data_IF_006230941386
#
_entry.id   IF_006230941386
#
_cell.length_a   1.000
_cell.length_b   1.000
_cell.length_c   1.000
_cell.angle_alpha   90.00
_cell.angle_beta   90.00
_cell.angle_gamma   90.00
#
_symmetry.space_group_name_H-M   'P 1'
#
loop_
_entity.id
_entity.type
_entity.pdbx_description
1 polymer ?
#
# COMPACT_ATOMS: atom_id res chain seq x y z
N UNK A 1 57.55 10.36 -20.01
CA UNK A 1 56.98 9.40 -20.32
C UNK A 1 56.32 9.26 -18.69
N UNK A 2 55.32 9.18 -18.29
CA UNK A 2 54.13 8.59 -18.72
C UNK A 2 53.81 7.54 -18.06
N UNK A 3 53.05 7.33 -16.93
CA UNK A 3 52.28 5.85 -16.26
C UNK A 3 53.22 4.64 -16.39
N UNK A 4 52.67 4.33 -14.85
CA UNK A 4 52.09 3.48 -14.58
C UNK A 4 52.54 2.60 -13.33
N UNK A 5 51.91 2.05 -12.55
CA UNK A 5 49.70 2.15 -11.84
C UNK A 5 50.15 1.93 -10.32
N UNK A 6 49.42 2.72 -9.49
CA UNK A 6 48.68 1.87 -8.62
C UNK A 6 47.59 1.08 -8.92
N UNK A 7 48.33 -0.11 -8.20
CA UNK A 7 47.20 -1.63 -8.45
C UNK A 7 47.21 -1.98 -6.89
N UNK A 8 46.85 -1.35 -5.95
CA UNK A 8 46.87 -2.05 -4.65
C UNK A 8 46.33 -1.14 -3.25
N UNK A 9 45.18 -1.42 -3.74
CA UNK A 9 43.70 -0.97 -2.60
C UNK A 9 42.64 -0.88 -3.91
N UNK A 10 42.11 -1.39 -4.99
CA UNK A 10 40.65 -1.04 -4.87
C UNK A 10 40.22 -2.46 -5.20
N UNK A 11 40.17 -3.55 -3.67
CA UNK A 11 39.86 -4.88 -3.66
C UNK A 11 38.82 -5.10 -2.62
N UNK A 12 38.87 -3.61 -1.93
CA UNK A 12 37.76 -3.88 -0.77
C UNK A 12 36.60 -2.71 -0.62
N UNK A 13 36.38 -2.90 -1.65
CA UNK A 13 35.27 -1.52 -2.95
C UNK A 13 34.48 -2.34 -3.20
N UNK A 14 34.27 -3.60 -3.65
CA UNK A 14 32.85 -4.20 -3.77
C UNK A 14 32.51 -5.36 -2.51
N UNK A 15 32.06 -3.75 -1.46
CA UNK A 15 31.00 -4.14 -1.43
C UNK A 15 30.05 -5.24 -1.50
N UNK A 16 29.81 -6.34 -0.38
CA UNK A 16 28.74 -7.25 -0.53
C UNK A 16 27.92 -6.51 -0.87
N UNK A 17 27.22 -5.79 -1.60
CA UNK A 17 25.94 -5.99 -2.18
C UNK A 17 25.79 -7.63 -2.18
N UNK A 18 25.16 -7.62 -0.78
CA UNK A 18 24.45 -9.11 -0.52
C UNK A 18 22.60 -9.06 -1.63
N UNK A 19 23.24 -8.92 -2.92
CA UNK A 19 22.27 -9.67 -4.18
C UNK A 19 22.05 -10.30 -3.48
N UNK A 20 20.89 -10.88 -3.01
CA UNK A 20 19.85 -11.67 -2.26
C UNK A 20 20.08 -12.93 -3.44
N UNK A 21 20.40 -13.83 -3.42
CA UNK A 21 20.48 -14.80 -4.48
C UNK A 21 19.06 -14.68 -5.36
N UNK A 22 18.85 -14.64 -6.58
CA UNK A 22 17.65 -14.02 -7.17
C UNK A 22 16.95 -15.50 -6.93
N UNK A 23 15.52 -15.19 -6.68
CA UNK A 23 13.97 -16.18 -6.87
C UNK A 23 14.10 -17.02 -8.51
N UNK A 24 14.61 -17.41 -8.61
CA UNK A 24 14.88 -18.71 -10.44
C UNK A 24 13.37 -19.14 -10.66
N UNK A 25 12.20 -18.48 -10.52
CA UNK A 25 11.30 -18.16 -10.51
C UNK A 25 10.45 -18.51 -12.25
N UNK A 26 9.85 -19.37 -13.40
CA UNK A 26 9.86 -19.19 -14.54
C UNK A 26 9.30 -17.96 -14.97
N UNK A 27 9.21 -17.28 -16.02
CA UNK A 27 8.72 -15.91 -16.10
C UNK A 27 7.36 -16.15 -16.36
N UNK A 28 6.39 -17.44 -17.35
CA UNK A 28 5.12 -17.72 -16.78
C UNK A 28 4.69 -17.79 -15.47
N UNK A 29 4.97 -17.72 -14.48
CA UNK A 29 4.46 -17.28 -12.98
C UNK A 29 4.80 -16.14 -12.56
N UNK A 30 5.62 -15.31 -13.23
CA UNK A 30 6.17 -13.97 -12.50
C UNK A 30 4.89 -12.88 -12.61
N UNK A 31 3.69 -12.56 -13.27
CA UNK A 31 3.01 -11.72 -14.31
C UNK A 31 3.56 -11.10 -14.45
N UNK A 32 2.98 -9.59 -14.57
CA UNK A 32 3.16 -8.24 -15.46
C UNK A 32 4.42 -7.61 -14.84
N UNK A 33 5.19 -7.19 -15.18
CA UNK A 33 6.49 -5.89 -14.17
C UNK A 33 5.95 -4.75 -14.25
N UNK A 34 4.72 -4.38 -15.36
CA UNK A 34 4.17 -3.00 -14.43
C UNK A 34 3.63 -2.93 -13.18
N UNK A 35 3.28 -3.90 -12.39
CA UNK A 35 2.64 -3.74 -11.21
C UNK A 35 3.43 -3.10 -9.97
N UNK A 36 5.31 -3.27 -10.29
CA UNK A 36 6.19 -3.19 -9.27
C UNK A 36 6.19 -1.22 -9.32
N UNK A 37 5.77 -0.90 -10.32
CA UNK A 37 6.14 0.84 -10.77
C UNK A 37 4.56 1.51 -10.89
N UNK A 38 3.59 1.34 -10.23
CA UNK A 38 2.10 1.76 -10.10
C UNK A 38 2.72 3.39 -9.46
N UNK A 39 2.18 4.61 -9.94
CA UNK A 39 1.87 5.18 -9.05
C UNK A 39 0.35 5.25 -9.07
N UNK A 40 -0.18 5.22 -7.82
CA UNK A 40 -2.28 4.60 -7.32
C UNK A 40 -2.71 5.84 -7.81
N UNK A 41 -2.27 7.16 -7.72
CA UNK A 41 -3.51 8.52 -7.79
C UNK A 41 -3.26 8.83 -8.95
N UNK A 42 -2.32 8.58 -10.04
CA UNK A 42 -2.34 8.69 -11.66
C UNK A 42 -3.01 7.31 -12.41
N UNK A 43 -3.48 6.58 -11.71
CA UNK A 43 -3.90 5.49 -11.73
C UNK A 43 -5.45 5.63 -11.79
N UNK A 44 -5.71 5.60 -10.78
CA UNK A 44 -7.05 6.31 -10.27
C UNK A 44 -7.72 7.25 -11.40
N UNK A 45 -7.43 8.02 -11.22
CA UNK A 45 -7.09 9.79 -12.55
C UNK A 45 -7.58 8.82 -14.12
N UNK A 46 -6.40 7.83 -14.27
CA UNK A 46 -6.31 7.96 -15.57
C UNK A 46 -7.71 6.69 -15.76
N UNK A 47 -8.15 5.32 -15.00
CA UNK A 47 -8.59 5.02 -14.82
C UNK A 47 -10.34 4.99 -14.73
N UNK A 48 -10.82 6.32 -13.77
CA UNK A 48 -12.59 7.11 -13.79
C UNK A 48 -12.37 7.36 -14.88
N UNK A 49 -13.77 7.13 -15.33
CA UNK A 49 -14.57 7.51 -16.48
C UNK A 49 -15.21 8.74 -16.24
N UNK A 50 -14.90 9.84 -16.63
CA UNK A 50 -16.09 11.44 -16.82
C UNK A 50 -17.75 10.80 -16.67
N UNK A 51 -18.56 11.69 -15.98
CA UNK A 51 -19.88 11.65 -15.89
C UNK A 51 -20.50 11.51 -17.10
N UNK A 52 -20.16 12.37 -18.13
CA UNK A 52 -20.40 12.41 -19.44
C UNK A 52 -20.05 11.37 -20.45
N UNK A 53 -19.06 10.42 -19.80
CA UNK A 53 -18.56 9.64 -20.68
C UNK A 53 -19.57 8.43 -22.05
N UNK A 54 -20.38 8.59 -21.21
CA UNK A 54 -21.53 8.12 -22.28
C UNK A 54 -22.31 8.96 -23.38
N UNK A 55 -22.40 10.00 -22.88
CA UNK A 55 -22.56 11.15 -24.06
C UNK A 55 -21.43 11.67 -24.94
N UNK A 56 -20.75 11.36 -24.55
CA UNK A 56 -19.26 11.51 -25.76
C UNK A 56 -19.33 10.39 -27.12
N UNK A 57 -18.70 11.32 -28.62
CA UNK A 57 -18.58 10.51 -29.77
C UNK A 57 -17.20 9.46 -29.15
N UNK A 58 -17.58 8.57 -30.24
CA UNK A 58 -16.59 7.21 -29.97
C UNK A 58 -15.34 7.57 -29.83
N UNK A 59 -14.50 8.55 -30.68
CA UNK A 59 -13.39 9.08 -30.72
C UNK A 59 -12.72 9.71 -29.38
N UNK A 60 -13.46 10.19 -28.98
CA UNK A 60 -13.57 10.31 -27.28
C UNK A 60 -13.64 9.58 -26.76
N UNK A 61 -14.35 8.92 -26.53
CA UNK A 61 -14.63 7.66 -25.57
C UNK A 61 -13.38 6.67 -25.64
N UNK A 62 -12.83 6.53 -27.44
CA UNK A 62 -11.56 5.54 -27.00
C UNK A 62 -10.26 6.10 -26.34
N UNK A 63 -10.35 7.25 -26.81
CA UNK A 63 -8.97 8.52 -26.30
C UNK A 63 -9.27 8.37 -24.64
N UNK A 64 -9.88 7.97 -23.93
CA UNK A 64 -10.71 7.92 -22.62
C UNK A 64 -10.28 6.83 -22.23
N UNK A 65 -10.74 5.55 -22.92
CA UNK A 65 -10.17 4.71 -22.88
C UNK A 65 -8.74 4.29 -22.72
N UNK A 66 -7.83 4.42 -23.52
CA UNK A 66 -6.50 4.84 -23.45
C UNK A 66 -5.41 4.97 -22.96
N UNK A 67 -6.27 5.72 -21.69
CA UNK A 67 -5.66 6.56 -20.60
C UNK A 67 -5.22 5.19 -19.40
N UNK A 68 -6.44 4.58 -19.38
CA UNK A 68 -6.31 3.27 -18.40
C UNK A 68 -5.62 2.14 -18.94
N UNK A 69 -4.18 1.99 -18.46
CA UNK A 69 -3.48 0.93 -18.83
C UNK A 69 -4.05 -0.96 -18.21
N UNK A 70 -5.29 -0.44 -17.03
CA UNK A 70 -5.74 -1.75 -16.62
C UNK A 70 -6.67 -2.58 -17.51
N UNK A 71 -7.12 -1.72 -18.66
CA UNK A 71 -7.88 -2.42 -19.98
C UNK A 71 -7.18 -3.33 -20.32
N UNK A 72 -6.05 -3.26 -20.75
CA UNK A 72 -5.29 -4.21 -21.06
C UNK A 72 -5.05 -5.93 -20.57
N UNK A 73 -5.46 -5.85 -19.14
CA UNK A 73 -5.06 -6.73 -18.01
C UNK A 73 -6.45 -7.64 -18.08
N UNK A 74 -7.38 -7.24 -19.22
CA UNK A 74 -8.55 -8.57 -18.56
C UNK A 74 -8.77 -9.84 -18.85
N UNK A 75 -7.72 -10.29 -19.94
CA UNK A 75 -7.36 -11.71 -19.46
C UNK A 75 -6.29 -12.41 -18.40
N UNK A 76 -5.66 -11.59 -17.83
CA UNK A 76 -4.66 -11.69 -17.31
C UNK A 76 -4.80 -12.39 -16.14
N UNK A 77 -5.65 -12.43 -15.23
CA UNK A 77 -6.24 -13.63 -13.94
C UNK A 77 -6.09 -15.07 -14.83
N UNK A 78 -7.67 -15.55 -15.98
CA UNK A 78 -7.64 -16.25 -16.32
C UNK A 78 -6.08 -17.37 -16.71
N UNK A 79 -5.53 -16.03 -17.58
CA UNK A 79 -4.24 -17.06 -18.12
C UNK A 79 -3.28 -17.57 -17.10
N UNK A 80 -2.86 -16.74 -16.22
CA UNK A 80 -2.75 -17.26 -14.56
C UNK A 80 -3.02 -18.38 -14.11
N UNK A 81 -4.19 -18.35 -14.18
CA UNK A 81 -5.27 -18.96 -13.53
C UNK A 81 -5.11 -20.86 -13.71
N UNK A 82 -5.03 -20.79 -15.21
CA UNK A 82 -5.02 -22.07 -16.20
C UNK A 82 -3.76 -22.47 -16.15
N UNK A 83 -2.88 -22.11 -15.88
CA UNK A 83 -1.63 -22.25 -15.98
C UNK A 83 -0.99 -23.32 -14.51
N UNK A 84 -2.33 -23.12 -13.50
CA UNK A 84 -1.87 -23.59 -12.04
C UNK A 84 -3.10 -24.78 -12.14
N UNK A 85 -2.57 -26.01 -12.11
CA UNK A 85 -3.24 -27.08 -10.94
C UNK A 85 -3.63 -26.85 -9.68
N UNK A 86 -4.24 -27.78 -8.95
CA UNK A 86 -4.57 -27.51 -7.52
C UNK A 86 -3.28 -27.12 -6.52
N UNK A 87 -2.05 -27.02 -6.95
CA UNK A 87 -1.03 -27.18 -6.20
C UNK A 87 -0.08 -26.66 -7.44
N UNK A 88 1.24 -26.16 -7.48
CA UNK A 88 2.00 -26.01 -8.32
C UNK A 88 3.10 -25.05 -7.55
N UNK A 89 4.56 -25.95 -7.60
CA UNK A 89 5.39 -25.63 -6.87
C UNK A 89 6.54 -24.54 -7.94
N UNK A 90 6.81 -23.06 -7.76
CA UNK A 90 6.80 -22.27 -8.76
C UNK A 90 8.82 -22.27 -8.19
N UNK A 91 9.22 -22.38 -6.79
CA UNK A 91 10.37 -22.23 -6.69
C UNK A 91 10.83 -22.99 -5.69
N UNK A 92 11.63 -23.73 -5.74
CA UNK A 92 12.35 -24.70 -5.09
C UNK A 92 14.10 -24.38 -4.59
N UNK A 93 14.56 -24.54 -3.38
CA UNK A 93 15.76 -24.15 -2.84
C UNK A 93 16.00 -24.70 -1.47
N UNK A 94 16.73 -25.62 -1.37
CA UNK A 94 17.14 -26.63 -0.01
C UNK A 94 15.87 -27.12 0.15
N UNK A 95 14.93 -26.82 1.43
CA UNK A 95 13.58 -27.35 1.64
C UNK A 95 12.90 -25.87 1.95
N UNK A 96 12.85 -24.78 1.28
CA UNK A 96 12.40 -23.66 1.23
C UNK A 96 11.60 -23.46 -0.28
N UNK A 97 10.67 -23.82 0.23
CA UNK A 97 9.74 -23.91 -1.28
C UNK A 97 8.55 -22.36 -1.37
N UNK A 98 8.24 -22.13 -2.73
CA UNK A 98 7.25 -20.98 -3.18
C UNK A 98 6.34 -22.16 -4.02
N UNK A 99 5.27 -22.21 -3.62
CA UNK A 99 3.83 -22.64 -3.87
C UNK A 99 2.87 -21.93 -4.47
N UNK A 100 1.93 -22.25 -5.97
CA UNK A 100 0.73 -21.47 -5.76
C UNK A 100 -0.72 -22.05 -5.37
N UNK A 101 -1.05 -22.11 -4.86
CA UNK A 101 -2.41 -22.83 -4.28
C UNK A 101 -3.92 -22.24 -5.07
N UNK A 102 -4.43 -22.89 -5.78
CA UNK A 102 -5.61 -22.58 -6.73
C UNK A 102 -6.67 -22.79 -6.07
N UNK A 103 -7.73 -22.04 -5.33
CA UNK A 103 -8.76 -21.96 -4.36
C UNK A 103 -10.10 -21.28 -5.04
N UNK A 104 -11.45 -21.54 -5.05
CA UNK A 104 -12.46 -21.29 -5.09
C UNK A 104 -12.93 -20.52 -3.64
N UNK A 105 -13.74 -19.58 -3.67
CA UNK A 105 -14.28 -18.94 -2.20
C UNK A 105 -15.25 -18.39 -2.49
N UNK A 106 -16.35 -18.10 -1.43
CA UNK A 106 -17.62 -17.81 -1.25
C UNK A 106 -17.56 -17.06 0.15
N UNK A 107 -17.96 -16.14 0.30
CA UNK A 107 -18.35 -15.11 1.30
C UNK A 107 -19.31 -14.27 1.35
N UNK A 108 -20.12 -13.87 2.40
CA UNK A 108 -21.17 -13.06 2.07
C UNK A 108 -20.67 -12.14 3.09
N UNK A 109 -21.04 -10.75 2.81
CA UNK A 109 -21.06 -9.82 3.36
C UNK A 109 -22.08 -8.50 3.64
N UNK A 110 -22.66 -8.00 4.24
CA UNK A 110 -23.79 -7.21 4.17
C UNK A 110 -24.53 -7.57 3.28
N UNK A 111 -25.44 -8.71 3.41
CA UNK A 111 -25.92 -9.40 2.99
C UNK A 111 -26.39 -9.64 0.56
N UNK A 112 -24.63 -9.09 0.47
CA UNK A 112 -24.12 -9.33 -0.62
C UNK A 112 -23.15 -10.73 -0.69
N UNK A 113 -23.82 -11.90 -1.51
CA UNK A 113 -22.46 -13.01 -1.75
C UNK A 113 -21.91 -12.35 -2.89
N UNK A 114 -20.62 -12.11 -2.32
CA UNK A 114 -19.03 -12.52 -3.18
C UNK A 114 -19.06 -14.01 -3.59
N UNK A 115 -18.26 -14.32 -4.56
CA UNK A 115 -17.77 -15.84 -5.03
C UNK A 115 -16.66 -15.53 -6.05
N UNK A 116 -15.11 -16.35 -6.11
CA UNK A 116 -14.49 -15.91 -7.42
C UNK A 116 -14.04 -16.93 -6.63
N UNK A 117 -12.14 -17.23 -7.65
CA UNK A 117 -11.28 -17.59 -7.48
C UNK A 117 -10.31 -16.81 -7.16
N UNK A 118 -9.20 -17.48 -6.52
CA UNK A 118 -7.97 -17.29 -6.13
C UNK A 118 -6.78 -18.13 -6.49
N UNK A 119 -5.64 -17.53 -6.30
CA UNK A 119 -4.36 -17.76 -6.68
C UNK A 119 -3.61 -17.43 -4.82
N UNK A 120 -3.01 -18.24 -4.29
CA UNK A 120 -2.20 -18.21 -2.94
C UNK A 120 -0.94 -18.49 -3.53
N UNK A 121 -0.27 -17.72 -2.97
CA UNK A 121 1.18 -17.86 -2.72
C UNK A 121 1.47 -17.88 -1.33
N UNK A 122 2.26 -19.87 -1.46
CA UNK A 122 2.42 -20.26 0.04
C UNK A 122 4.00 -20.15 0.00
N UNK A 123 4.46 -20.05 1.39
CA UNK A 123 6.17 -19.72 1.62
C UNK A 123 6.35 -21.43 2.59
N UNK A 124 6.90 -22.35 1.96
CA UNK A 124 6.89 -23.56 2.70
C UNK A 124 8.20 -23.56 3.27
N UNK A 125 8.46 -24.52 4.33
CA UNK A 125 9.34 -25.36 4.74
C UNK A 125 8.93 -26.40 5.38
N UNK A 126 9.89 -27.00 5.04
CA UNK A 126 9.82 -28.59 5.43
C UNK A 126 8.46 -29.50 4.88
N UNK A 127 8.19 -29.08 3.71
CA UNK A 127 6.38 -29.35 3.55
C UNK A 127 5.59 -28.81 4.53
N UNK A 128 5.68 -27.98 5.39
CA UNK A 128 4.76 -27.21 6.24
C UNK A 128 4.35 -26.18 5.49
N UNK A 129 3.27 -25.34 5.33
CA UNK A 129 3.14 -23.87 5.34
C UNK A 129 3.91 -22.92 6.21
N UNK A 130 4.42 -21.55 6.27
CA UNK A 130 4.89 -21.01 7.34
C UNK A 130 4.19 -19.82 7.08
N UNK A 131 3.70 -19.45 6.25
CA UNK A 131 3.31 -18.59 5.78
C UNK A 131 2.03 -18.37 4.29
N UNK A 132 1.52 -17.13 4.00
CA UNK A 132 0.32 -17.38 2.87
C UNK A 132 0.18 -15.92 2.53
N UNK A 133 -0.01 -15.31 1.21
CA UNK A 133 -0.85 -14.38 0.54
C UNK A 133 -1.44 -14.11 -0.57
N UNK A 134 -2.68 -13.98 -0.45
CA UNK A 134 -3.41 -13.57 -1.89
C UNK A 134 -2.41 -13.27 -2.78
N UNK A 135 -2.18 -14.12 -4.06
CA UNK A 135 -1.66 -13.30 -4.97
C UNK A 135 -2.58 -12.54 -6.40
N UNK A 136 -3.35 -13.21 -6.57
CA UNK A 136 -4.32 -13.24 -7.72
C UNK A 136 -5.56 -13.53 -6.98
N UNK A 137 -6.58 -12.51 -7.54
CA UNK A 137 -8.10 -12.91 -7.32
C UNK A 137 -9.09 -12.77 -8.34
N UNK A 138 -10.04 -13.21 -8.99
CA UNK A 138 -11.63 -12.60 -9.52
C UNK A 138 -12.28 -12.81 -8.48
N UNK A 139 -13.46 -12.04 -8.49
CA UNK A 139 -14.42 -12.57 -7.80
C UNK A 139 -15.93 -11.08 -8.52
N UNK A 140 -17.01 -11.86 -8.26
CA UNK A 140 -18.14 -11.12 -8.41
C UNK A 140 -19.09 -10.59 -7.09
N UNK A 141 -19.80 -10.10 -7.32
CA UNK A 141 -20.78 -9.90 -6.06
C UNK A 141 -22.08 -10.51 -7.46
N UNK A 142 -22.63 -11.90 -6.58
CA UNK A 142 -23.76 -12.38 -7.22
C UNK A 142 -24.90 -12.09 -6.73
N UNK A 143 -25.27 -11.16 -5.74
CA UNK A 143 -26.27 -10.76 -5.70
C UNK A 143 -27.51 -9.38 -6.37
N UNK A 144 -26.19 -8.23 -6.62
CA UNK A 144 -26.18 -7.63 -7.37
C UNK A 144 -25.61 -7.53 -8.98
N UNK A 145 -24.74 -8.24 -9.11
CA UNK A 145 -23.83 -8.53 -10.50
C UNK A 145 -22.92 -7.21 -11.07
N UNK A 146 -23.34 -6.41 -10.02
CA UNK A 146 -22.72 -4.52 -10.83
C UNK A 146 -21.31 -4.54 -10.52
N UNK A 147 -20.83 -5.08 -9.86
CA UNK A 147 -19.17 -5.39 -9.76
C UNK A 147 -18.81 -6.53 -9.89
N UNK A 148 -17.28 -6.48 -10.66
CA UNK A 148 -16.12 -7.22 -10.68
C UNK A 148 -14.93 -6.72 -9.95
N UNK A 149 -14.71 -7.33 -9.33
CA UNK A 149 -13.12 -7.48 -8.31
C UNK A 149 -11.75 -8.13 -8.57
N UNK A 150 -10.85 -7.63 -9.20
CA UNK A 150 -9.79 -8.23 -9.68
C UNK A 150 -8.05 -8.07 -8.52
N UNK A 151 -7.44 -9.08 -8.61
CA UNK A 151 -6.69 -8.88 -7.82
C UNK A 151 -5.19 -9.32 -9.03
N UNK A 152 -4.41 -8.27 -9.39
CA UNK A 152 -3.26 -8.41 -10.84
C UNK A 152 -1.98 -8.48 -9.38
N UNK A 153 -0.62 -9.27 -10.33
CA UNK A 153 0.77 -9.28 -9.52
C UNK A 153 1.62 -8.79 -10.16
N UNK A 154 3.14 -9.36 -9.44
CA UNK A 154 4.30 -9.43 -10.49
C UNK A 154 5.37 -9.98 -8.97
N UNK A 155 5.85 -11.31 -10.00
CA UNK A 155 7.29 -11.47 -8.92
C UNK A 155 8.39 -11.66 -9.12
N UNK A 156 9.42 -9.83 -8.33
CA UNK A 156 10.66 -9.83 -9.58
C UNK A 156 11.63 -11.04 -9.58
N UNK A 157 12.43 -11.04 -9.95
CA UNK A 157 13.66 -11.64 -9.79
C UNK A 157 14.44 -11.73 -8.50
N UNK A 158 14.18 -10.46 -7.65
CA UNK A 158 14.77 -10.64 -6.61
C UNK A 158 14.31 -11.45 -5.46
N UNK A 159 12.68 -11.30 -5.74
CA UNK A 159 11.89 -11.60 -4.84
C UNK A 159 10.68 -10.89 -4.06
N UNK A 160 11.21 -9.68 -4.72
CA UNK A 160 9.97 -8.55 -4.29
C UNK A 160 8.85 -9.11 -5.41
N UNK A 161 7.15 -9.06 -4.31
CA UNK A 161 6.43 -9.37 -4.80
C UNK A 161 5.40 -8.34 -4.77
N UNK A 162 4.81 -8.05 -5.31
CA UNK A 162 3.67 -6.55 -5.57
C UNK A 162 2.49 -7.74 -5.93
N UNK A 163 1.22 -6.99 -5.11
CA UNK A 163 0.22 -7.03 -6.00
C UNK A 163 -1.25 -5.25 -5.82
N UNK A 164 -1.67 -5.40 -7.35
CA UNK A 164 -2.68 -4.57 -6.90
C UNK A 164 -3.85 -5.58 -7.08
N UNK A 165 -5.20 -4.87 -5.98
CA UNK A 165 -6.61 -5.05 -6.06
C UNK A 165 -7.58 -3.89 -6.65
N UNK A 166 -8.55 -3.99 -7.77
CA UNK A 166 -9.43 -3.00 -7.96
C UNK A 166 -10.90 -3.55 -8.51
N UNK A 167 -11.32 -2.84 -8.29
CA UNK A 167 -12.96 -2.99 -8.91
C UNK A 167 -13.65 -2.30 -10.21
N UNK A 168 -14.15 -3.28 -11.29
CA UNK A 168 -14.55 -2.37 -12.53
C UNK A 168 -15.83 -2.09 -11.97
N UNK A 169 -16.54 -1.09 -12.32
CA UNK A 169 -17.84 -0.64 -11.81
C UNK A 169 -17.88 0.23 -13.35
N UNK A 170 -19.71 0.58 -13.55
CA UNK A 170 -19.93 1.39 -14.81
C UNK A 170 -19.29 2.85 -14.86
N UNK A 171 -18.60 3.63 -13.77
CA UNK A 171 -18.11 4.26 -13.93
C UNK A 171 -16.23 4.25 -14.02
N UNK A 172 -15.61 3.24 -14.76
CA UNK A 172 -14.47 2.47 -14.79
C UNK A 172 -14.32 1.53 -14.09
N UNK A 173 -12.55 1.73 -13.94
CA UNK A 173 -11.61 0.70 -12.93
C UNK A 173 -11.75 1.67 -11.66
N UNK A 174 -11.64 1.02 -10.71
CA UNK A 174 -11.51 1.75 -9.51
C UNK A 174 -10.24 0.67 -8.85
N UNK A 175 -9.23 1.40 -9.11
CA UNK A 175 -7.66 0.54 -7.82
C UNK A 175 -7.74 0.56 -6.41
N UNK A 176 -7.82 0.27 -5.98
CA UNK A 176 -8.04 -0.47 -4.52
C UNK A 176 -7.10 0.00 -3.83
N UNK A 177 -6.26 -1.53 -4.21
CA UNK A 177 -5.06 -1.61 -3.24
C UNK A 177 -3.69 -1.86 -3.75
N UNK A 178 -2.83 -1.19 -3.42
CA UNK A 178 -1.46 -1.73 -4.00
C UNK A 178 -0.33 -2.07 -3.00
N UNK A 179 0.20 -3.32 -2.99
CA UNK A 179 1.02 -3.72 -1.99
C UNK A 179 2.73 -4.10 -2.85
N UNK A 180 3.86 -3.83 -1.29
CA UNK A 180 5.15 -4.57 -2.33
C UNK A 180 5.39 -5.37 -1.23
N UNK A 181 5.22 -7.00 -1.20
CA UNK A 181 5.77 -7.70 -0.33
C UNK A 181 7.75 -8.10 0.02
N UNK A 182 8.05 -8.58 0.49
CA UNK A 182 9.95 -8.98 0.52
C UNK A 182 9.71 -10.39 1.18
N UNK A 183 9.93 -11.42 0.75
CA UNK A 183 10.25 -13.03 0.93
C UNK A 183 11.51 -12.75 2.24
N UNK A 184 11.01 -12.88 3.30
CA UNK A 184 11.98 -12.95 4.67
C UNK A 184 12.21 -14.49 5.24
N UNK A 185 13.31 -15.16 4.40
CA UNK A 185 13.48 -16.25 4.87
C UNK A 185 14.13 -16.78 6.08
N UNK A 186 14.42 -15.96 6.78
CA UNK A 186 15.17 -15.76 8.02
C UNK A 186 14.04 -16.22 8.90
N UNK A 187 12.64 -14.93 8.87
CA UNK A 187 11.46 -15.48 9.86
C UNK A 187 10.63 -16.37 9.16
N UNK A 188 10.46 -16.88 7.71
CA UNK A 188 9.91 -17.80 7.17
C UNK A 188 8.41 -16.96 7.05
N UNK A 189 8.15 -15.38 6.41
CA UNK A 189 7.32 -14.91 6.42
C UNK A 189 7.05 -13.92 5.03
N UNK A 190 6.19 -13.65 4.55
CA UNK A 190 6.16 -12.59 3.38
C UNK A 190 5.60 -11.21 4.10
N UNK A 191 6.89 -10.11 4.13
CA UNK A 191 7.23 -9.32 4.96
C UNK A 191 6.25 -8.04 4.04
N UNK A 192 5.10 -7.34 4.21
CA UNK A 192 4.74 -5.87 3.93
C UNK A 192 5.69 -4.88 4.06
N UNK A 193 6.37 -4.47 2.60
CA UNK A 193 7.11 -3.57 2.80
C UNK A 193 6.40 -2.16 2.70
N UNK A 194 5.82 -2.02 1.78
CA UNK A 194 4.74 -1.05 1.25
C UNK A 194 3.37 -0.89 1.12
N UNK A 195 2.67 -0.23 1.61
CA UNK A 195 0.77 -0.24 0.93
C UNK A 195 0.69 1.35 0.87
N UNK A 196 -0.22 0.90 -0.41
CA UNK A 196 -0.94 2.15 -0.89
C UNK A 196 -2.57 1.41 -0.94
N UNK A 197 -3.67 2.38 0.07
CA UNK A 197 -4.97 1.94 0.31
C UNK A 197 -6.17 2.96 -0.13
N UNK A 198 -6.07 3.35 -1.31
CA UNK A 198 -7.15 4.77 -1.66
C UNK A 198 -6.47 5.77 -1.09
N UNK A 199 -6.52 6.70 -0.12
CA UNK A 199 -5.66 7.63 0.48
C UNK A 199 -4.78 7.23 0.94
N UNK A 200 -4.42 6.23 2.06
CA UNK A 200 -3.47 6.41 2.82
C UNK A 200 -1.74 5.19 2.12
N UNK A 201 -1.24 5.76 2.33
CA UNK A 201 0.52 5.64 2.06
C UNK A 201 1.14 5.08 3.39
N UNK A 202 1.78 4.08 3.36
CA UNK A 202 2.14 3.01 4.46
C UNK A 202 3.77 2.50 2.92
N UNK A 203 5.10 3.03 4.45
CA UNK A 203 6.16 2.19 3.92
C UNK A 203 6.65 1.89 5.21
N UNK A 204 6.91 0.63 5.84
CA UNK A 204 7.02 -0.13 6.85
C UNK A 204 8.40 0.36 6.93
N UNK A 205 9.26 0.34 8.49
CA UNK A 205 8.19 0.46 9.54
C UNK A 205 7.90 2.43 9.56
N UNK A 206 8.76 2.82 8.38
CA UNK A 206 9.28 4.16 8.59
C UNK A 206 8.52 5.62 8.69
N UNK A 207 7.53 5.17 7.49
CA UNK A 207 6.32 6.50 6.74
C UNK A 207 5.00 5.77 6.94
N UNK A 208 4.00 6.90 7.59
CA UNK A 208 2.62 6.60 7.06
C UNK A 208 2.17 8.14 6.82
N UNK A 209 1.40 8.30 5.65
CA UNK A 209 0.98 9.50 5.11
C UNK A 209 -0.68 9.03 5.10
N UNK A 210 -1.89 10.42 5.11
CA UNK A 210 -2.92 10.25 4.54
C UNK A 210 -2.83 11.23 3.52
N UNK A 211 -3.33 10.78 2.49
CA UNK A 211 -3.48 11.86 1.42
C UNK A 211 -4.69 12.84 1.61
N UNK A 212 -4.63 14.12 1.20
CA UNK A 212 -5.96 15.29 1.16
C UNK A 212 -6.96 13.43 0.06
N UNK A 213 -8.16 13.59 0.56
CA UNK A 213 -9.36 13.49 -0.64
C UNK A 213 -9.58 14.77 -0.81
N UNK A 214 -9.48 15.06 -2.48
CA UNK A 214 -10.12 16.35 -3.15
C UNK A 214 -11.91 16.75 -3.17
N UNK A 215 -11.88 14.83 -3.32
CA UNK A 215 -13.58 15.00 -3.12
C UNK A 215 -14.66 14.87 -2.45
N UNK A 216 -13.88 14.48 -1.09
CA UNK A 216 -14.22 14.75 0.20
C UNK A 216 -15.05 15.82 1.02
N UNK A 217 -16.12 16.19 0.65
CA UNK A 217 -17.47 16.84 1.05
C UNK A 217 -17.14 16.90 2.84
N UNK A 218 -16.30 17.84 3.25
CA UNK A 218 -16.11 17.61 4.79
C UNK A 218 -17.52 18.60 4.98
N UNK A 219 -18.60 17.41 5.46
CA UNK A 219 -19.78 17.88 6.43
C UNK A 219 -19.68 17.70 7.80
N UNK A 220 -19.35 18.82 8.32
CA UNK A 220 -19.32 18.60 9.86
C UNK A 220 -20.59 20.14 10.03
N UNK A 221 -21.32 19.69 11.31
CA UNK A 221 -21.97 20.25 11.72
C UNK A 221 -21.84 21.17 12.44
N UNK A 222 -22.09 22.24 12.84
CA UNK A 222 -21.64 23.22 13.39
C UNK A 222 -21.47 23.34 15.19
N UNK A 223 -19.94 23.17 15.12
CA UNK A 223 -19.53 22.52 16.64
C UNK A 223 -18.99 21.17 16.59
N UNK A 224 -19.13 20.45 15.65
CA UNK A 224 -19.35 18.58 15.68
C UNK A 224 -17.87 19.06 15.24
N UNK A 225 -16.85 19.34 14.37
CA UNK A 225 -15.54 19.08 14.35
C UNK A 225 -15.01 19.71 15.49
N UNK A 226 -15.31 20.30 16.66
CA UNK A 226 -14.66 21.08 17.98
C UNK A 226 -14.93 19.67 18.89
N UNK A 227 -16.03 18.99 18.56
CA UNK A 227 -16.11 17.94 19.78
C UNK A 227 -15.44 16.47 19.23
N UNK A 228 -15.29 16.08 17.83
CA UNK A 228 -14.02 15.62 17.23
C UNK A 228 -12.90 15.92 17.96
N UNK A 229 -12.58 17.26 17.96
CA UNK A 229 -10.61 17.52 18.19
C UNK A 229 -10.80 17.00 19.97
N UNK A 230 -11.55 17.04 20.34
CA UNK A 230 -11.79 16.65 22.12
C UNK A 230 -11.76 14.96 22.61
N UNK A 231 -12.70 14.34 21.68
CA UNK A 231 -12.41 13.29 21.24
C UNK A 231 -12.53 12.37 20.06
N UNK A 232 -11.87 12.22 19.78
CA UNK A 232 -12.02 11.04 18.27
C UNK A 232 -12.34 10.17 17.63
N UNK A 233 -13.21 9.88 19.43
CA UNK A 233 -14.12 8.50 19.57
C UNK A 233 -15.77 9.22 19.26
N UNK A 234 -16.06 9.76 19.07
CA UNK A 234 -17.44 10.32 18.92
C UNK A 234 -17.87 10.02 18.29
N UNK A 235 -19.09 9.38 18.19
CA UNK A 235 -20.43 9.51 16.85
C UNK A 235 -19.94 10.20 15.62
N UNK A 236 -20.09 9.90 14.14
CA UNK A 236 -19.47 10.67 13.41
C UNK A 236 -18.15 11.32 12.93
N UNK A 237 -17.10 11.06 13.95
CA UNK A 237 -16.14 11.73 13.37
C UNK A 237 -15.14 10.66 12.74
N UNK A 238 -14.91 12.10 11.80
CA UNK A 238 -13.87 11.41 11.04
C UNK A 238 -12.18 11.38 11.12
N UNK A 239 -11.46 10.47 11.90
CA UNK A 239 -10.53 10.43 12.43
C UNK A 239 -9.36 10.70 11.35
N UNK A 240 -9.46 10.63 9.94
CA UNK A 240 -8.66 10.90 9.23
C UNK A 240 -8.36 12.36 8.72
N UNK A 241 -10.11 13.10 9.49
CA UNK A 241 -9.87 15.38 9.47
C UNK A 241 -8.91 15.33 10.87
N UNK A 242 -9.21 14.94 12.01
CA UNK A 242 -8.23 15.09 13.22
C UNK A 242 -6.58 14.80 13.20
N UNK A 243 -6.77 13.71 12.51
CA UNK A 243 -5.28 13.38 12.11
C UNK A 243 -4.60 14.65 11.40
N UNK A 244 -5.35 14.81 10.07
CA UNK A 244 -4.88 16.35 9.27
C UNK A 244 -4.78 17.55 9.77
N UNK A 245 -5.96 17.41 11.08
CA UNK A 245 -5.77 18.85 11.72
C UNK A 245 -4.07 18.90 12.63
N UNK A 246 -4.58 17.57 13.75
CA UNK A 246 -3.62 18.25 14.34
C UNK A 246 -1.60 18.35 13.23
N UNK A 247 -1.70 17.23 12.12
CA UNK A 247 -0.63 17.58 11.09
C UNK A 247 -0.60 18.79 11.01
N UNK A 248 -1.69 19.55 10.30
CA UNK A 248 -1.21 21.08 10.50
C UNK A 248 -0.55 21.76 11.36
N UNK A 249 -1.34 21.75 12.37
CA UNK A 249 -0.63 22.59 13.76
C UNK A 249 0.45 21.93 14.22
N UNK A 250 1.14 20.92 14.04
CA UNK A 250 2.41 20.66 14.38
C UNK A 250 3.14 21.10 12.89
N UNK A 251 2.71 21.42 11.91
CA UNK A 251 4.10 21.72 10.89
C UNK A 251 4.09 23.34 11.47
N UNK A 252 2.93 24.00 11.38
CA UNK A 252 2.81 25.20 11.54
C UNK A 252 3.70 25.85 12.71
N UNK A 253 3.20 25.00 14.19
CA UNK A 253 4.30 25.23 15.37
C UNK A 253 5.69 25.16 15.25
N UNK A 254 6.24 24.04 14.30
CA UNK A 254 7.21 24.00 14.18
C UNK A 254 8.41 24.77 13.13
N UNK A 255 7.41 25.55 12.42
CA UNK A 255 7.76 26.48 11.42
C UNK A 255 8.16 27.54 12.69
N UNK A 256 6.98 28.03 13.08
CA UNK A 256 7.19 28.98 14.08
C UNK A 256 8.47 29.53 14.99
N UNK A 257 8.58 27.61 15.38
CA UNK A 257 9.93 27.23 16.19
C UNK A 257 11.05 27.27 15.48
N UNK A 258 11.09 27.22 14.36
CA UNK A 258 12.15 27.25 13.71
C UNK A 258 13.04 28.53 12.81
N UNK A 259 11.70 29.52 13.02
CA UNK A 259 11.92 31.06 12.73
C UNK A 259 12.20 31.80 14.16
N UNK A 260 12.01 31.34 15.33
CA UNK A 260 12.27 31.78 16.39
C UNK A 260 13.17 31.55 16.72
N UNK A 261 14.09 30.56 16.40
CA UNK A 261 15.68 29.75 16.99
C UNK A 261 17.01 29.69 15.66
N UNK A 262 16.18 30.68 14.70
CA UNK A 262 16.92 31.40 13.59
C UNK A 262 17.45 30.09 12.93
N UNK A 263 16.63 28.94 12.91
CA UNK A 263 17.66 27.65 12.44
C UNK A 263 16.47 27.47 11.06
N UNK A 264 17.37 27.10 9.95
CA UNK A 264 17.31 26.59 9.06
C UNK A 264 17.01 24.89 8.71
N UNK A 265 16.82 24.08 9.92
CA UNK A 265 17.16 22.82 10.09
C UNK A 265 15.05 22.63 10.21
N UNK A 266 14.90 21.49 9.13
CA UNK A 266 13.24 21.41 9.59
C UNK A 266 13.30 20.30 10.74
N UNK A 267 12.55 20.91 11.77
CA UNK A 267 12.07 20.56 13.02
C UNK A 267 10.85 19.53 12.73
N UNK A 268 10.08 19.41 11.57
CA UNK A 268 8.67 18.73 11.19
C UNK A 268 9.45 17.32 11.49
N UNK A 269 10.48 16.97 10.18
CA UNK A 269 10.65 15.83 10.08
C UNK A 269 11.33 14.33 10.79
N UNK A 270 12.10 15.05 11.50
CA UNK A 270 12.36 14.18 12.06
C UNK A 270 11.12 13.76 13.53
N UNK A 271 10.68 14.51 14.07
CA UNK A 271 9.19 14.54 14.75
C UNK A 271 8.54 13.07 13.95
N UNK A 272 8.08 13.35 12.66
CA UNK A 272 7.19 12.14 12.12
C UNK A 272 8.06 11.01 11.89
N UNK A 273 9.16 11.38 11.34
CA UNK A 273 10.09 9.60 11.36
C UNK A 273 10.07 8.86 12.46
N UNK A 274 10.12 9.67 13.71
CA UNK A 274 9.97 9.15 14.89
C UNK A 274 8.70 8.84 15.26
N UNK A 275 7.74 9.26 15.06
CA UNK A 275 6.25 8.76 15.03
C UNK A 275 5.85 7.95 14.37
N UNK A 276 6.01 7.77 13.00
CA UNK A 276 5.48 7.01 12.26
C UNK A 276 6.22 5.63 12.39
N UNK A 277 7.51 5.93 12.64
CA UNK A 277 8.10 4.36 13.61
C UNK A 277 7.41 3.74 14.78
N UNK A 278 7.02 4.98 15.75
CA UNK A 278 6.57 4.12 16.68
C UNK A 278 5.05 3.72 16.24
N UNK A 279 4.24 4.19 16.14
CA UNK A 279 3.02 3.89 15.49
C UNK A 279 2.89 2.63 14.76
N UNK A 280 3.78 2.29 13.51
CA UNK A 280 3.65 1.58 12.60
C UNK A 280 4.24 -0.25 13.09
N UNK A 281 5.43 0.45 14.53
CA UNK A 281 5.86 -0.72 14.87
C UNK A 281 5.01 -1.60 15.89
N UNK A 282 3.91 -0.70 16.84
CA UNK A 282 3.32 -1.37 17.43
C UNK A 282 2.09 -2.42 16.94
N UNK A 283 1.86 -1.87 15.77
CA UNK A 283 0.53 -3.18 14.86
C UNK A 283 1.16 -3.40 14.00
N UNK A 284 1.10 -4.38 13.79
CA UNK A 284 1.49 -5.19 12.89
C UNK A 284 0.48 -5.56 12.19
N UNK A 285 0.05 -5.62 10.54
CA UNK A 285 -0.69 -6.02 10.35
C UNK A 285 -0.86 -7.78 10.09
N UNK A 286 -2.24 -8.48 10.89
CA UNK A 286 -1.76 -9.92 11.34
C UNK A 286 -2.77 -10.35 9.83
N UNK A 287 -3.45 -9.75 9.14
CA UNK A 287 -4.24 -10.36 7.77
C UNK A 287 -5.15 -9.39 7.09
N UNK A 288 -5.66 -9.29 5.90
CA UNK A 288 -6.31 -8.93 4.77
C UNK A 288 -7.84 -8.03 5.65
N UNK A 289 -8.58 -9.41 6.11
CA UNK A 289 -9.97 -8.87 6.80
C UNK A 289 -9.96 -7.65 7.87
N UNK A 290 -8.60 -7.33 8.30
CA UNK A 290 -8.29 -6.24 9.66
C UNK A 290 -7.49 -5.07 9.01
N UNK A 291 -7.51 -4.64 8.04
CA UNK A 291 -6.81 -3.47 7.13
C UNK A 291 -7.56 -2.02 7.87
N UNK A 292 -8.67 -2.27 8.08
CA UNK A 292 -9.41 -0.81 8.16
C UNK A 292 -9.70 -0.51 10.03
N UNK A 293 -9.61 -2.15 10.85
CA UNK A 293 -9.38 -1.63 11.78
C UNK A 293 -7.55 -1.12 12.37
N UNK A 294 -7.15 -2.37 11.68
CA UNK A 294 -5.43 -1.83 11.40
C UNK A 294 -5.46 -0.47 11.76
N UNK A 295 -5.71 0.07 10.03
CA UNK A 295 -5.14 1.71 9.51
C UNK A 295 -6.12 2.37 10.56
N UNK A 296 -7.01 2.47 11.68
CA UNK A 296 -8.15 2.89 12.50
C UNK A 296 -6.91 3.26 13.94
N UNK A 297 -6.57 2.04 14.30
CA UNK A 297 -5.04 2.15 15.45
C UNK A 297 -4.13 2.78 14.92
N UNK A 298 -3.53 2.61 13.89
CA UNK A 298 -2.21 3.85 13.35
C UNK A 298 -2.24 4.50 13.63
N UNK A 299 -3.83 5.43 12.87
CA UNK A 299 -4.55 6.90 12.84
C UNK A 299 -4.42 7.35 14.27
N UNK A 300 -4.94 6.50 15.20
CA UNK A 300 -5.78 7.40 16.57
C UNK A 300 -4.35 6.88 17.39
N UNK A 301 -2.98 6.16 17.02
CA UNK A 301 -1.86 6.47 17.99
C UNK A 301 -0.83 7.51 16.98
N UNK A 302 -1.18 7.80 15.80
CA UNK A 302 -0.54 9.29 15.29
C UNK A 302 -1.05 10.66 16.15
N UNK A 303 -2.38 10.55 16.04
CA UNK A 303 -3.41 11.58 16.57
C UNK A 303 -2.67 11.79 18.05
N UNK A 304 -2.48 11.05 18.73
CA UNK A 304 -1.94 11.05 20.30
C UNK A 304 -0.72 11.48 20.37
N UNK A 305 -0.04 10.78 19.59
CA UNK A 305 1.36 11.42 19.59
C UNK A 305 1.57 12.76 18.93
N UNK A 306 0.97 13.26 17.95
CA UNK A 306 0.82 14.72 17.69
C UNK A 306 0.14 15.39 18.35
N UNK A 307 -0.66 15.39 19.50
CA UNK A 307 -0.84 16.18 20.34
C UNK A 307 0.21 15.98 21.46
N UNK A 308 1.04 15.47 21.78
CA UNK A 308 2.28 15.43 22.67
C UNK A 308 3.46 16.30 21.92
N UNK A 309 3.68 16.15 20.87
CA UNK A 309 4.48 16.86 20.01
C UNK A 309 4.01 18.35 20.00
N UNK A 310 2.81 18.76 19.86
CA UNK A 310 2.63 20.18 19.91
C UNK A 310 2.79 20.58 21.59
N UNK A 311 2.38 19.99 21.95
CA UNK A 311 2.13 20.45 23.41
C UNK A 311 4.08 20.74 23.66
N UNK A 312 4.87 20.09 23.49
CA UNK A 312 6.36 20.14 23.76
C UNK A 312 6.72 21.22 22.70
N UNK A 313 6.38 21.65 21.53
CA UNK A 313 6.87 22.56 20.70
C UNK A 313 6.03 23.88 21.41
N UNK A 314 5.42 23.99 21.83
CA UNK A 314 4.50 25.06 22.42
C UNK A 314 5.33 25.51 23.66
N UNK A 315 5.61 24.37 24.44
CA UNK A 315 6.82 24.77 25.89
C UNK A 315 8.12 25.05 25.36
N UNK A 316 8.90 24.57 24.07
CA UNK A 316 9.62 25.23 23.66
C UNK A 316 9.88 26.70 22.96
N UNK A 317 8.44 27.33 22.39
CA UNK A 317 8.38 28.68 22.04
C UNK A 317 7.98 29.36 22.94
N UNK A 318 7.48 28.89 24.11
CA UNK A 318 7.38 30.04 25.59
C UNK A 318 8.65 29.91 26.55
N UNK A 319 9.36 29.79 26.40
CA UNK A 319 10.73 29.56 27.38
C UNK A 319 11.63 30.72 26.93
N UNK A 320 11.15 31.58 25.78
CA UNK A 320 11.79 32.75 25.29
C UNK A 320 11.32 34.19 25.19
N UNK A 321 9.69 33.65 26.20
CA UNK A 321 9.25 34.98 26.87
C UNK A 321 9.36 35.23 28.24
#
# INVERSE_FOLDING_TARGET
>A
MKHSFYIGIVFSLVSAYCYSQPFDIEEKYRGDPYFSKVNMQKLEKDCTLPLDYEDLDAAKQAKIKKRCQLYNFSSYFHNVYDLIDKTTVIYQKNDLMLALNKETFSFTQEDAIFSGFKLTLSLNKNNETKDAIILANDFMNRTSLLSVGYQYYYIAPSGDIYTLSLIEMDDGIGPQRWRHYKIDEKNLKFHLVQMYDRHYQVSYPDNFTILPDPDRIKYYEKGQFERCLKDESEDFCYVDDVYLYYLEQLNQKTAQLAEQTHTTKNLFFPFKKKRDKLCLSKNVLLNDNKLVPYLNEIIVCEIKQLKQEIKRVEKELAKEY
#
